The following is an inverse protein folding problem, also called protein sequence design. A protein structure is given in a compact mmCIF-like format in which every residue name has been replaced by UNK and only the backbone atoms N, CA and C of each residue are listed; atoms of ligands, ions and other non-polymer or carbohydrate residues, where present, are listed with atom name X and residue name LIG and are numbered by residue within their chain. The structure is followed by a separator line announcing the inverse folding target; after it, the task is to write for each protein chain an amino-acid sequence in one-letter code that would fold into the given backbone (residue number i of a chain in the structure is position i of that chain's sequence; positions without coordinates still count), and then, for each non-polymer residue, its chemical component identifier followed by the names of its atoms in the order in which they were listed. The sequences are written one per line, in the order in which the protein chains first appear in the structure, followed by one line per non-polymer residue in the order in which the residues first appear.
data_IF_246330831244
#
_entry.id   IF_246330831244
#
_cell.length_a   1.000
_cell.length_b   1.000
_cell.length_c   1.000
_cell.angle_alpha   90.00
_cell.angle_beta   90.00
_cell.angle_gamma   90.00
#
_symmetry.space_group_name_H-M   'P 1'
#
loop_
_entity.id
_entity.type
_entity.pdbx_description
1 polymer ?
#
# COMPACT_ATOMS: atom_id res chain seq x y z
N UNK A 1 9.60 -59.05 53.76
CA UNK A 1 9.91 -57.72 54.05
C UNK A 1 9.80 -57.74 55.19
N UNK A 2 10.10 -56.72 56.17
CA UNK A 2 10.02 -56.01 57.42
C UNK A 2 8.54 -54.91 57.06
N UNK A 3 7.82 -55.14 58.21
CA UNK A 3 6.47 -53.67 57.95
C UNK A 3 6.74 -52.46 57.41
N UNK A 4 8.18 -52.23 58.38
CA UNK A 4 9.02 -50.87 58.13
C UNK A 4 9.18 -50.94 56.83
N UNK A 5 9.96 -51.86 56.36
CA UNK A 5 10.09 -51.91 55.16
C UNK A 5 9.28 -51.67 53.79
N UNK A 6 8.02 -51.92 54.14
CA UNK A 6 6.60 -52.33 53.12
C UNK A 6 6.33 -50.61 53.67
N UNK A 7 6.12 -50.15 54.47
CA UNK A 7 5.68 -48.55 54.66
C UNK A 7 6.69 -47.74 53.92
N UNK A 8 7.97 -48.05 54.21
CA UNK A 8 9.10 -46.78 53.72
C UNK A 8 8.59 -47.54 52.17
N UNK A 9 8.55 -48.69 51.59
CA UNK A 9 8.25 -48.78 50.04
C UNK A 9 7.25 -48.04 49.44
N UNK A 10 6.10 -48.30 50.26
CA UNK A 10 5.06 -47.58 49.69
C UNK A 10 5.02 -46.23 49.97
N UNK A 11 5.13 -45.35 50.71
CA UNK A 11 6.00 -43.77 51.16
C UNK A 11 6.92 -43.27 50.01
N UNK A 12 7.77 -44.40 49.32
CA UNK A 12 8.51 -43.96 48.27
C UNK A 12 7.95 -43.59 46.79
N UNK A 13 7.07 -44.86 46.84
CA UNK A 13 6.19 -45.19 45.41
C UNK A 13 4.39 -44.00 45.52
N UNK A 14 4.57 -43.75 46.71
CA UNK A 14 3.64 -42.70 46.95
C UNK A 14 3.88 -41.35 46.46
N UNK A 15 5.51 -41.12 46.97
CA UNK A 15 6.58 -39.73 46.78
C UNK A 15 7.01 -39.94 44.88
N UNK A 16 6.42 -40.99 44.15
CA UNK A 16 6.79 -40.95 42.94
C UNK A 16 8.36 -41.57 42.33
N UNK A 17 8.75 -42.30 43.32
CA UNK A 17 10.39 -42.99 43.41
C UNK A 17 9.96 -43.82 42.10
N UNK A 18 10.50 -44.30 41.53
CA UNK A 18 10.32 -45.46 40.54
C UNK A 18 11.18 -46.86 41.45
N UNK A 19 10.96 -48.48 40.77
CA UNK A 19 11.00 -49.17 42.00
C UNK A 19 12.86 -49.23 41.32
N UNK A 20 13.15 -49.09 40.67
CA UNK A 20 14.85 -49.09 39.87
C UNK A 20 15.49 -48.09 40.89
N UNK A 21 14.69 -46.91 41.73
CA UNK A 21 15.74 -46.25 42.56
C UNK A 21 15.41 -46.85 44.04
N UNK A 22 14.23 -47.39 44.32
CA UNK A 22 14.17 -48.01 45.60
C UNK A 22 15.10 -49.50 45.97
N UNK A 23 15.31 -50.22 44.81
CA UNK A 23 15.75 -51.25 44.88
C UNK A 23 17.41 -50.85 44.87
N UNK A 24 17.82 -49.57 44.70
CA UNK A 24 19.57 -49.28 44.89
C UNK A 24 19.92 -49.91 43.66
N UNK A 25 19.56 -49.31 42.02
CA UNK A 25 20.46 -49.69 41.20
C UNK A 25 21.34 -48.53 40.87
N UNK A 26 21.55 -47.60 42.45
CA UNK A 26 22.12 -46.21 41.72
C UNK A 26 23.36 -46.29 42.86
N UNK A 27 24.53 -46.12 42.50
CA UNK A 27 25.41 -45.80 43.49
C UNK A 27 25.45 -44.72 44.76
N UNK A 28 24.49 -44.02 44.61
CA UNK A 28 24.33 -43.02 45.57
C UNK A 28 22.56 -43.14 46.13
N UNK A 29 21.71 -44.26 46.25
CA UNK A 29 20.71 -44.55 47.16
C UNK A 29 20.93 -45.99 47.91
N UNK A 30 20.53 -44.90 49.13
CA UNK A 30 19.98 -46.05 50.18
C UNK A 30 18.90 -47.22 49.54
N UNK A 31 19.04 -48.75 49.78
CA UNK A 31 18.18 -49.87 49.32
C UNK A 31 17.58 -49.80 50.86
N UNK A 32 16.01 -49.72 50.06
CA UNK A 32 14.92 -49.87 50.90
C UNK A 32 14.77 -51.40 51.06
N UNK A 33 14.97 -51.91 49.86
CA UNK A 33 14.18 -53.95 49.90
C UNK A 33 14.72 -53.84 48.55
N UNK A 34 15.34 -55.05 48.93
CA UNK A 34 15.90 -56.35 47.42
C UNK A 34 14.77 -56.44 46.73
N UNK A 35 14.57 -56.88 45.23
CA UNK A 35 13.52 -57.14 44.73
C UNK A 35 12.79 -58.48 44.71
N UNK A 36 13.86 -59.50 45.18
CA UNK A 36 13.23 -60.80 46.09
C UNK A 36 12.50 -60.73 47.01
N UNK A 37 12.30 -59.83 47.96
CA UNK A 37 11.79 -59.57 49.42
C UNK A 37 10.55 -58.48 48.85
N UNK A 38 10.76 -57.87 47.81
CA UNK A 38 9.43 -57.38 47.05
C UNK A 38 8.30 -57.89 46.67
N UNK A 39 9.15 -58.86 45.63
CA UNK A 39 8.23 -59.92 45.00
C UNK A 39 7.72 -61.16 45.86
N UNK A 40 8.41 -61.52 46.71
CA UNK A 40 7.74 -62.49 47.80
C UNK A 40 6.86 -61.52 48.65
N UNK A 41 6.62 -60.44 48.75
CA UNK A 41 5.91 -59.84 49.82
C UNK A 41 4.48 -59.26 49.33
N UNK A 42 4.25 -58.94 47.50
CA UNK A 42 3.39 -58.92 46.96
C UNK A 42 2.65 -59.91 47.14
N UNK A 43 3.20 -61.41 46.72
CA UNK A 43 2.21 -62.33 46.79
C UNK A 43 2.05 -63.04 48.27
N UNK A 44 2.80 -62.68 49.17
CA UNK A 44 1.56 -62.67 50.89
C UNK A 44 0.85 -61.69 50.71
N UNK A 45 0.77 -60.61 49.90
CA UNK A 45 -0.30 -59.60 50.18
C UNK A 45 -0.64 -59.13 49.24
N UNK A 46 -1.98 -59.72 48.57
CA UNK A 46 -2.08 -59.24 47.28
C UNK A 46 -2.70 -57.81 46.72
N UNK A 47 -3.50 -57.53 47.94
CA UNK A 47 -4.55 -56.37 48.13
C UNK A 47 -3.15 -54.99 48.04
N UNK A 48 -1.89 -55.19 49.17
CA UNK A 48 -0.51 -54.52 48.77
C UNK A 48 0.06 -54.50 47.64
N UNK A 49 0.34 -55.63 46.77
CA UNK A 49 0.87 -56.08 45.83
C UNK A 49 0.41 -55.15 44.42
N UNK A 50 -0.88 -55.48 44.38
CA UNK A 50 -1.87 -54.43 43.41
C UNK A 50 -1.32 -53.39 43.38
N UNK A 51 -1.42 -52.81 44.39
CA UNK A 51 -1.41 -51.01 44.89
C UNK A 51 -0.13 -50.78 44.45
N UNK A 52 1.20 -50.82 44.72
CA UNK A 52 2.30 -51.33 45.17
C UNK A 52 2.71 -50.73 43.53
N UNK A 53 2.00 -52.43 42.80
CA UNK A 53 2.54 -52.61 41.25
C UNK A 53 1.84 -51.32 40.33
N UNK A 54 0.67 -51.13 41.03
CA UNK A 54 -0.10 -49.88 40.03
C UNK A 54 0.89 -48.67 40.29
N UNK A 55 1.20 -48.11 41.32
CA UNK A 55 1.87 -46.83 41.38
C UNK A 55 3.58 -46.82 40.81
N UNK A 56 3.93 -47.70 40.98
CA UNK A 56 5.39 -48.78 40.34
C UNK A 56 5.09 -48.31 38.77
N UNK A 57 4.43 -48.62 37.66
CA UNK A 57 4.22 -48.72 36.93
C UNK A 57 3.80 -46.86 36.61
N UNK A 58 2.99 -46.68 37.37
CA UNK A 58 2.68 -45.06 37.19
C UNK A 58 3.66 -44.08 37.47
N UNK A 59 4.63 -44.40 38.41
CA UNK A 59 6.02 -43.94 38.46
C UNK A 59 7.24 -43.80 37.01
N UNK A 60 7.02 -44.79 36.69
CA UNK A 60 8.00 -45.47 35.37
C UNK A 60 7.43 -44.92 34.06
N UNK A 61 6.41 -44.49 34.27
CA UNK A 61 5.69 -43.63 33.35
C UNK A 61 6.18 -42.50 33.24
N UNK A 62 5.92 -41.99 34.47
CA UNK A 62 6.03 -40.46 34.84
C UNK A 62 7.84 -40.05 34.28
N UNK A 63 8.44 -41.30 34.95
CA UNK A 63 9.97 -41.16 34.39
C UNK A 63 10.42 -41.19 33.60
N UNK A 64 9.95 -41.74 32.01
CA UNK A 64 9.82 -42.05 30.58
C UNK A 64 9.61 -40.56 30.70
N UNK A 65 8.98 -40.10 30.82
CA UNK A 65 7.72 -38.50 30.25
C UNK A 65 9.53 -37.73 30.09
N UNK A 66 9.63 -37.69 31.57
CA UNK A 66 10.85 -36.58 32.02
C UNK A 66 11.89 -37.17 31.54
N UNK A 67 12.43 -38.12 31.71
CA UNK A 67 13.81 -38.93 30.93
C UNK A 67 13.87 -38.15 29.23
N UNK A 68 12.73 -38.25 28.25
CA UNK A 68 12.32 -38.38 27.13
C UNK A 68 11.94 -36.94 27.07
N UNK A 69 11.98 -35.92 27.58
CA UNK A 69 11.28 -34.26 27.71
C UNK A 69 13.19 -33.37 28.08
N UNK A 70 14.08 -34.59 28.68
CA UNK A 70 15.10 -33.74 29.53
C UNK A 70 16.22 -34.32 28.04
N UNK A 71 16.34 -35.06 27.67
CA UNK A 71 17.17 -35.47 26.50
C UNK A 71 16.68 -34.89 25.16
N UNK A 72 15.38 -34.57 25.03
CA UNK A 72 14.74 -33.78 24.08
C UNK A 72 15.70 -32.46 24.23
N UNK A 73 15.37 -31.57 25.62
CA UNK A 73 16.07 -30.11 25.23
C UNK A 73 17.12 -30.17 25.64
N UNK A 74 18.52 -31.37 26.16
CA UNK A 74 19.69 -31.53 25.92
C UNK A 74 20.47 -31.59 24.40
N UNK A 75 19.53 -32.45 23.39
CA UNK A 75 19.26 -32.66 22.18
C UNK A 75 19.40 -31.39 21.06
N UNK A 76 18.00 -30.54 21.21
CA UNK A 76 17.96 -29.20 20.61
C UNK A 76 18.76 -28.08 21.21
N UNK A 77 19.34 -28.16 22.91
CA UNK A 77 20.43 -27.30 22.61
C UNK A 77 21.78 -27.59 22.53
N UNK A 78 22.15 -29.05 22.04
CA UNK A 78 23.27 -29.30 21.56
C UNK A 78 23.14 -28.87 20.10
N UNK A 79 22.11 -29.18 19.54
CA UNK A 79 21.96 -28.61 18.23
C UNK A 79 22.20 -27.01 17.43
N UNK A 80 21.48 -26.62 18.62
CA UNK A 80 21.64 -24.94 18.76
C UNK A 80 22.58 -24.67 18.62
N UNK A 81 23.85 -25.69 19.81
CA UNK A 81 25.26 -24.84 19.54
C UNK A 81 25.53 -25.26 18.41
N UNK A 82 25.89 -26.22 18.31
CA UNK A 82 26.54 -26.92 17.01
C UNK A 82 25.99 -26.06 15.21
N UNK A 83 25.01 -25.20 15.67
CA UNK A 83 24.37 -24.27 14.81
C UNK A 83 24.90 -23.14 14.43
N UNK A 84 25.35 -22.81 15.97
CA UNK A 84 26.00 -21.84 16.53
C UNK A 84 27.53 -21.24 15.98
N UNK A 85 28.05 -22.72 16.46
CA UNK A 85 29.42 -23.18 16.36
C UNK A 85 30.10 -23.12 14.67
N UNK A 86 29.29 -23.47 14.07
CA UNK A 86 29.25 -23.98 12.73
C UNK A 86 29.79 -22.97 11.92
N UNK A 87 31.08 -23.05 11.66
CA UNK A 87 32.10 -22.48 10.66
C UNK A 87 31.45 -22.07 8.88
N UNK A 88 31.03 -22.84 8.22
CA UNK A 88 29.67 -22.81 7.24
C UNK A 88 28.59 -22.56 8.02
N UNK A 89 27.69 -22.17 6.51
CA UNK A 89 25.99 -22.40 6.85
C UNK A 89 25.73 -23.59 5.89
N UNK A 90 24.64 -23.87 5.91
CA UNK A 90 23.96 -25.25 4.94
C UNK A 90 24.32 -25.03 3.57
N UNK A 91 24.40 -23.84 3.12
CA UNK A 91 24.71 -23.96 1.65
C UNK A 91 26.24 -23.82 1.54
N UNK A 92 27.34 -23.73 2.55
CA UNK A 92 28.95 -23.65 2.06
C UNK A 92 29.49 -22.44 2.35
N UNK A 93 28.64 -21.35 2.88
CA UNK A 93 29.31 -20.16 2.57
C UNK A 93 30.25 -19.64 4.24
N UNK A 94 31.25 -19.72 4.14
CA UNK A 94 31.73 -19.42 5.62
C UNK A 94 30.69 -18.20 6.14
N UNK A 95 30.87 -18.48 7.33
CA UNK A 95 30.17 -17.89 8.31
C UNK A 95 31.02 -16.20 9.33
N UNK A 96 31.92 -15.86 8.76
CA UNK A 96 32.56 -14.76 9.45
C UNK A 96 31.47 -13.59 10.00
N UNK A 97 32.04 -13.13 10.72
CA UNK A 97 31.23 -11.40 11.99
C UNK A 97 30.95 -10.86 10.76
N UNK A 98 31.21 -10.64 9.64
CA UNK A 98 30.58 -9.99 8.78
C UNK A 98 29.36 -10.10 7.94
N UNK A 99 29.72 -11.37 7.51
CA UNK A 99 28.67 -12.25 6.61
C UNK A 99 27.79 -12.94 7.31
N UNK A 100 27.59 -12.75 9.03
CA UNK A 100 26.21 -13.38 9.72
C UNK A 100 25.53 -12.22 10.31
N UNK A 101 24.22 -12.57 10.50
CA UNK A 101 23.63 -11.66 11.20
C UNK A 101 22.32 -12.43 11.99
N UNK A 102 22.17 -11.91 13.42
CA UNK A 102 20.64 -12.48 14.04
C UNK A 102 19.46 -11.95 13.63
N UNK A 103 18.40 -13.01 13.74
CA UNK A 103 17.38 -12.62 13.51
C UNK A 103 16.34 -12.94 14.33
N UNK A 104 15.59 -13.03 15.02
CA UNK A 104 14.01 -13.63 15.50
C UNK A 104 13.09 -14.32 14.31
N UNK A 105 13.49 -15.62 14.36
CA UNK A 105 11.95 -16.56 13.89
C UNK A 105 10.49 -16.17 14.02
N UNK A 106 10.16 -16.64 13.49
CA UNK A 106 8.39 -16.81 13.67
C UNK A 106 7.92 -17.51 15.71
N UNK A 107 9.07 -17.92 15.89
CA UNK A 107 9.23 -19.12 17.79
C UNK A 107 9.67 -18.19 18.28
N UNK A 108 9.75 -16.64 17.92
CA UNK A 108 10.73 -15.55 19.18
C UNK A 108 12.72 -16.26 19.34
N UNK A 109 12.59 -17.09 18.82
CA UNK A 109 14.24 -18.04 18.84
C UNK A 109 15.23 -16.84 17.66
N UNK A 110 16.25 -16.49 18.65
CA UNK A 110 17.51 -15.83 17.58
C UNK A 110 18.12 -17.14 16.88
N UNK A 111 18.16 -16.77 15.52
CA UNK A 111 18.80 -17.48 14.23
C UNK A 111 20.11 -16.78 13.91
N UNK A 112 20.64 -17.06 13.51
CA UNK A 112 21.71 -16.57 13.10
C UNK A 112 21.69 -17.31 10.97
N UNK A 113 21.59 -16.06 10.62
CA UNK A 113 21.90 -16.30 8.96
C UNK A 113 22.79 -15.64 8.79
N UNK A 114 22.90 -16.19 7.55
CA UNK A 114 24.41 -15.58 6.33
C UNK A 114 23.42 -15.41 5.25
N UNK A 115 24.34 -13.46 5.13
CA UNK A 115 24.29 -12.53 4.41
C UNK A 115 23.97 -13.48 3.30
N UNK A 116 25.25 -14.33 2.82
CA UNK A 116 25.00 -14.22 1.01
C UNK A 116 24.23 -15.36 0.51
N UNK A 117 23.50 -16.27 1.79
CA UNK A 117 22.71 -17.10 1.62
C UNK A 117 21.03 -16.30 0.88
N UNK A 118 20.90 -15.12 2.17
CA UNK A 118 19.92 -14.13 2.14
C UNK A 118 19.63 -13.17 0.63
N UNK A 119 20.97 -12.37 0.21
CA UNK A 119 21.07 -11.84 -1.21
C UNK A 119 21.00 -12.96 -2.01
N UNK A 120 21.21 -14.55 -2.07
CA UNK A 120 20.78 -14.97 -3.21
C UNK A 120 19.35 -15.73 -3.05
N UNK A 121 18.60 -16.03 -1.84
CA UNK A 121 17.42 -15.90 -1.66
C UNK A 121 16.88 -15.08 -1.88
N UNK A 122 17.03 -13.17 -2.07
CA UNK A 122 16.14 -12.40 -3.00
C UNK A 122 16.56 -12.52 -4.15
N UNK A 123 17.94 -12.43 -4.35
CA UNK A 123 17.89 -12.79 -5.87
C UNK A 123 17.23 -13.85 -6.89
N UNK A 124 17.39 -15.08 -6.45
CA UNK A 124 16.71 -16.18 -6.55
C UNK A 124 15.05 -16.17 -7.01
N UNK A 125 14.01 -15.37 -5.96
CA UNK A 125 13.33 -15.01 -6.25
C UNK A 125 12.69 -14.41 -7.72
N UNK A 126 12.39 -15.13 -8.59
CA UNK A 126 12.10 -15.03 -10.15
C UNK A 126 10.82 -14.97 -10.10
N UNK A 127 9.66 -14.17 -10.34
CA UNK A 127 8.06 -14.47 -10.27
C UNK A 127 7.96 -15.52 -11.14
N UNK A 128 6.91 -16.57 -10.73
CA UNK A 128 6.24 -17.44 -11.71
C UNK A 128 6.20 -16.89 -12.89
N UNK A 129 5.86 -17.52 -14.44
CA UNK A 129 5.91 -16.77 -15.33
C UNK A 129 4.12 -16.23 -15.40
N UNK A 130 3.33 -17.39 -14.61
CA UNK A 130 1.69 -16.88 -14.67
C UNK A 130 1.52 -15.84 -13.96
N UNK A 131 2.61 -15.52 -12.87
CA UNK A 131 2.16 -14.09 -11.97
C UNK A 131 2.80 -12.79 -12.80
N UNK A 132 4.29 -12.95 -13.72
CA UNK A 132 4.16 -12.12 -15.08
C UNK A 132 3.21 -11.55 -16.09
N UNK A 133 2.77 -12.91 -16.30
CA UNK A 133 1.42 -12.25 -17.42
C UNK A 133 -0.20 -11.95 -16.35
N UNK A 134 0.06 -12.41 -15.53
CA UNK A 134 -1.26 -11.84 -14.62
C UNK A 134 -0.86 -10.48 -14.53
N UNK A 135 0.25 -9.93 -13.93
CA UNK A 135 0.92 -8.41 -13.87
C UNK A 135 0.74 -7.72 -14.91
N UNK A 136 1.28 -8.16 -16.20
CA UNK A 136 0.95 -7.41 -17.54
C UNK A 136 -0.16 -7.49 -17.85
N UNK A 137 -1.30 -8.72 -17.74
CA UNK A 137 -2.30 -8.39 -18.49
C UNK A 137 -3.11 -7.27 -17.50
N UNK A 138 -3.10 -7.60 -16.21
CA UNK A 138 -3.39 -6.21 -15.48
C UNK A 138 -3.27 -4.84 -15.46
N UNK A 139 -2.01 -4.40 -15.84
CA UNK A 139 -1.56 -3.44 -16.47
C UNK A 139 -2.17 -3.15 -17.74
N UNK A 140 -1.92 -3.65 -18.64
CA UNK A 140 -2.87 -3.56 -20.00
C UNK A 140 -4.36 -3.57 -19.61
N UNK A 141 -4.91 -3.71 -18.45
CA UNK A 141 -6.56 -3.12 -18.21
C UNK A 141 -6.66 -1.82 -17.15
N UNK A 142 -5.36 -1.09 -16.84
CA UNK A 142 -5.63 0.07 -16.67
C UNK A 142 -5.04 -0.22 -15.18
N UNK A 143 -4.63 -1.38 -14.63
CA UNK A 143 -3.84 -1.37 -13.22
C UNK A 143 -2.50 -1.12 -13.05
N UNK A 144 -2.48 -0.23 -11.77
CA UNK A 144 -0.68 0.55 -11.27
C UNK A 144 -0.32 -0.71 -11.26
N UNK A 145 1.05 -0.67 -10.92
CA UNK A 145 2.07 -1.32 -10.86
C UNK A 145 1.59 -2.39 -9.52
N UNK A 146 1.47 -1.41 -8.96
CA UNK A 146 0.97 -1.50 -7.42
C UNK A 146 -0.44 -2.31 -7.45
N UNK A 147 -1.03 -1.75 -7.65
CA UNK A 147 -2.59 -2.70 -7.87
C UNK A 147 -2.28 -4.15 -8.06
N UNK A 148 -1.84 -4.44 -9.24
CA UNK A 148 -1.62 -5.53 -10.24
C UNK A 148 -0.54 -6.69 -9.27
N UNK A 149 0.59 -6.12 -8.48
CA UNK A 149 1.32 -7.23 -7.89
C UNK A 149 0.73 -7.01 -6.23
N UNK A 150 1.08 -8.23 -5.71
CA UNK A 150 1.01 -8.54 -3.66
C UNK A 150 2.14 -7.88 -3.32
N UNK A 151 2.03 -7.62 -2.39
CA UNK A 151 3.02 -6.96 -1.64
C UNK A 151 4.54 -8.07 -1.48
N UNK A 152 4.20 -9.03 -1.53
CA UNK A 152 5.47 -9.89 -1.24
C UNK A 152 5.76 -10.40 -2.58
N UNK A 153 5.67 -10.15 -3.67
CA UNK A 153 5.40 -10.53 -5.46
C UNK A 153 6.37 -9.49 -6.11
N UNK A 154 6.28 -8.01 -5.32
CA UNK A 154 6.96 -7.32 -6.21
C UNK A 154 8.30 -7.13 -5.80
N UNK A 155 9.18 -7.38 -5.10
CA UNK A 155 10.31 -7.81 -4.95
C UNK A 155 11.10 -8.71 -6.07
N UNK A 156 9.97 -9.47 -6.25
CA UNK A 156 10.81 -10.72 -7.24
C UNK A 156 10.30 -10.16 -8.85
N UNK A 157 9.47 -9.39 -8.78
CA UNK A 157 9.13 -8.60 -10.38
C UNK A 157 9.90 -7.57 -10.38
N UNK A 158 10.31 -7.04 -9.53
CA UNK A 158 11.42 -5.66 -9.80
C UNK A 158 12.55 -6.28 -9.85
N UNK A 159 13.26 -7.69 -9.82
CA UNK A 159 14.69 -8.37 -10.24
C UNK A 159 14.07 -8.89 -11.27
N UNK A 160 12.80 -9.57 -11.99
CA UNK A 160 12.73 -9.76 -13.82
C UNK A 160 12.98 -8.55 -14.34
N UNK A 161 12.44 -7.20 -13.88
CA UNK A 161 12.51 -6.40 -14.66
C UNK A 161 13.62 -5.82 -14.97
N UNK A 162 14.53 -5.76 -13.36
CA UNK A 162 15.72 -4.67 -14.12
C UNK A 162 16.96 -6.55 -15.13
N UNK A 163 16.32 -7.63 -14.94
CA UNK A 163 17.27 -8.68 -15.64
C UNK A 163 16.32 -8.53 -17.04
N UNK A 164 15.24 -7.85 -17.35
CA UNK A 164 14.15 -8.24 -18.40
C UNK A 164 13.90 -6.27 -18.78
N UNK A 165 15.25 -5.61 -19.05
CA UNK A 165 14.75 -3.90 -19.01
C UNK A 165 13.47 -3.16 -19.99
N UNK A 166 13.44 -4.36 -21.40
CA UNK A 166 12.68 -3.51 -22.36
C UNK A 166 11.08 -4.14 -22.01
N UNK A 167 11.51 -4.84 -21.29
CA UNK A 167 9.64 -5.73 -20.76
C UNK A 167 9.52 -4.53 -19.25
N UNK A 168 9.89 -4.28 -18.71
CA UNK A 168 10.30 -3.13 -17.42
C UNK A 168 10.23 -2.00 -18.03
N UNK A 169 10.78 -1.64 -18.75
CA UNK A 169 10.39 -0.13 -19.11
C UNK A 169 8.67 -0.06 -19.69
N UNK A 170 8.38 -0.72 -20.33
CA UNK A 170 7.43 -1.17 -20.98
C UNK A 170 6.43 -1.23 -19.87
N UNK A 171 6.42 -1.80 -19.32
CA UNK A 171 5.08 -2.13 -18.05
C UNK A 171 5.29 -0.75 -17.06
N UNK A 172 6.36 -0.45 -17.17
CA UNK A 172 6.52 0.96 -16.06
C UNK A 172 5.91 2.42 -16.69
N UNK A 173 6.13 2.49 -17.72
CA UNK A 173 5.58 3.36 -18.59
C UNK A 173 3.69 3.32 -18.95
N UNK A 174 3.39 2.13 -18.81
CA UNK A 174 2.00 1.96 -18.53
C UNK A 174 1.46 2.18 -17.72
N UNK A 175 1.91 1.70 -16.26
CA UNK A 175 1.77 1.90 -14.98
C UNK A 175 1.49 3.64 -14.57
N UNK A 176 2.43 4.42 -15.45
CA UNK A 176 2.54 5.38 -14.45
C UNK A 176 1.22 6.22 -15.70
N UNK A 177 1.33 6.18 -16.58
CA UNK A 177 0.42 6.73 -17.72
C UNK A 177 -1.28 6.13 -17.32
N UNK A 178 -1.67 4.71 -16.09
CA UNK A 178 -2.89 4.29 -16.38
C UNK A 178 -2.75 5.28 -13.99
N UNK A 179 -1.39 5.22 -13.74
CA UNK A 179 -1.77 5.70 -12.52
C UNK A 179 -2.11 7.64 -12.90
N UNK A 180 -2.03 8.19 -13.68
CA UNK A 180 -2.08 9.42 -14.26
C UNK A 180 -3.32 9.74 -14.56
N UNK A 181 -4.01 8.44 -15.22
CA UNK A 181 -5.64 8.48 -15.60
C UNK A 181 -6.45 8.40 -14.48
N UNK A 182 -5.95 7.96 -13.30
CA UNK A 182 -6.91 7.42 -12.24
C UNK A 182 -6.93 8.82 -11.05
N UNK A 183 -5.87 9.37 -11.38
CA UNK A 183 -5.60 10.33 -10.24
C UNK A 183 -6.09 11.41 -11.05
N UNK A 184 -6.57 11.83 -12.37
CA UNK A 184 -7.11 12.47 -13.50
C UNK A 184 -8.35 12.37 -12.87
N UNK A 185 -9.37 11.28 -12.74
CA UNK A 185 -10.83 10.80 -12.33
C UNK A 185 -10.68 11.20 -10.83
N UNK A 186 -9.95 10.55 -10.22
CA UNK A 186 -10.45 11.03 -8.40
C UNK A 186 -10.24 12.51 -8.14
N UNK A 187 -9.45 13.73 -9.67
CA UNK A 187 -9.92 15.17 -9.20
C UNK A 187 -10.95 15.30 -10.08
N UNK A 188 -11.49 14.87 -10.79
CA UNK A 188 -12.65 15.14 -11.87
C UNK A 188 -13.75 14.57 -10.61
N UNK A 189 -13.83 13.29 -10.15
CA UNK A 189 -14.54 13.03 -9.13
C UNK A 189 -14.66 13.79 -8.10
N UNK A 190 -13.78 14.50 -7.31
CA UNK A 190 -13.07 15.70 -6.90
C UNK A 190 -14.08 16.54 -6.91
N UNK A 191 -13.90 17.20 -8.02
CA UNK A 191 -14.12 18.18 -8.78
C UNK A 191 -15.80 18.40 -9.03
N UNK A 192 -16.33 17.29 -8.72
CA UNK A 192 -18.14 16.65 -9.15
C UNK A 192 -18.42 17.15 -8.03
N UNK A 193 -17.90 16.67 -6.46
CA UNK A 193 -18.12 16.41 -5.46
C UNK A 193 -18.03 17.95 -4.70
N UNK A 194 -16.97 18.82 -5.03
CA UNK A 194 -16.64 20.14 -4.17
C UNK A 194 -16.84 21.33 -5.74
N UNK A 195 -18.28 21.95 -4.57
CA UNK A 195 -18.23 23.85 -4.67
C UNK A 195 -19.38 23.76 -3.48
N UNK A 196 -19.06 23.21 -2.24
CA UNK A 196 -20.11 23.14 -1.54
C UNK A 196 -21.41 24.67 -1.52
N UNK A 197 -20.50 26.00 -2.40
CA UNK A 197 -20.68 27.08 -2.18
C UNK A 197 -21.92 26.94 -3.51
N UNK A 198 -21.58 26.31 -4.36
CA UNK A 198 -23.14 25.98 -5.26
C UNK A 198 -24.19 24.65 -5.24
N UNK A 199 -23.96 24.00 -4.00
CA UNK A 199 -24.92 23.25 -3.34
C UNK A 199 -25.52 23.76 -2.30
N UNK A 200 -25.23 24.44 -1.51
CA UNK A 200 -26.11 25.72 -0.42
C UNK A 200 -26.54 26.85 -1.05
N UNK A 201 -28.11 26.64 -0.48
CA UNK A 201 -29.13 27.54 -0.88
C UNK A 201 -29.30 27.41 -2.53
N UNK A 202 -29.19 26.27 -3.08
CA UNK A 202 -29.66 25.96 -4.17
C UNK A 202 -28.55 26.74 -5.18
N UNK A 203 -27.41 27.41 -4.42
CA UNK A 203 -26.38 28.35 -5.45
C UNK A 203 -27.39 29.88 -5.65
N UNK A 204 -27.83 30.33 -4.70
CA UNK A 204 -28.80 31.28 -5.03
C UNK A 204 -27.44 32.51 -4.30
N UNK A 205 -26.53 31.79 -3.34
CA UNK A 205 -25.63 32.84 -2.62
C UNK A 205 -24.47 33.18 -3.72
N UNK A 206 -24.22 32.03 -4.12
CA UNK A 206 -23.07 32.25 -5.17
C UNK A 206 -23.91 33.06 -6.82
N UNK A 207 -24.93 33.23 -6.80
CA UNK A 207 -25.85 34.07 -7.89
C UNK A 207 -25.50 35.55 -6.98
N UNK A 208 -25.87 35.81 -5.99
CA UNK A 208 -25.64 37.12 -5.44
C UNK A 208 -24.80 37.71 -5.57
N UNK A 209 -23.37 36.89 -4.72
CA UNK A 209 -22.54 37.18 -4.53
C UNK A 209 -21.83 37.59 -6.29
N UNK A 210 -21.75 37.12 -7.02
CA UNK A 210 -21.45 36.87 -8.47
C UNK A 210 -22.26 38.60 -9.15
N UNK A 211 -23.51 38.47 -8.63
CA UNK A 211 -24.33 39.30 -9.56
C UNK A 211 -24.00 40.89 -9.16
N UNK A 212 -23.67 41.06 -7.69
CA UNK A 212 -22.86 42.03 -6.81
C UNK A 212 -21.70 42.65 -7.46
N UNK A 213 -21.18 41.38 -7.64
CA UNK A 213 -19.43 41.72 -7.77
C UNK A 213 -19.70 42.13 -9.56
N UNK A 214 -20.27 42.11 -10.46
CA UNK A 214 -20.23 42.41 -12.09
C UNK A 214 -21.17 43.79 -11.75
N UNK A 215 -21.75 43.92 -11.04
CA UNK A 215 -23.05 45.37 -11.29
C UNK A 215 -22.48 46.56 -11.60
N UNK A 216 -20.82 46.39 -11.46
CA UNK A 216 -20.47 47.90 -12.21
C UNK A 216 -19.76 47.76 -13.85
N UNK A 217 -20.18 46.47 -14.22
CA UNK A 217 -19.80 46.49 -15.67
C UNK A 217 -20.67 46.71 -17.17
N UNK A 218 -20.64 46.87 -18.28
CA UNK A 218 -21.16 46.99 -19.08
C UNK A 218 -22.15 45.58 -19.20
N UNK A 219 -23.61 46.09 -19.58
CA UNK A 219 -24.05 44.93 -19.66
C UNK A 219 -24.24 44.05 -20.64
N UNK A 220 -23.22 44.12 -21.94
CA UNK A 220 -23.11 43.60 -22.69
C UNK A 220 -21.82 42.40 -22.33
N UNK A 221 -20.97 42.57 -21.37
CA UNK A 221 -19.63 42.39 -20.58
C UNK A 221 -20.10 41.19 -19.27
N UNK A 222 -21.40 41.94 -19.01
CA UNK A 222 -21.65 41.30 -17.84
C UNK A 222 -22.19 40.10 -17.59
N UNK A 223 -23.17 39.66 -18.61
CA UNK A 223 -23.85 38.49 -18.85
C UNK A 223 -22.28 37.42 -18.65
N UNK A 224 -21.74 37.42 -19.79
CA UNK A 224 -20.38 36.45 -20.32
C UNK A 224 -19.15 36.37 -18.67
N UNK A 225 -19.11 37.29 -18.36
CA UNK A 225 -18.25 37.31 -17.14
C UNK A 225 -18.94 36.65 -16.22
N UNK A 226 -19.89 36.85 -15.58
CA UNK A 226 -21.06 36.41 -14.55
C UNK A 226 -20.55 34.81 -15.27
N UNK A 227 -21.19 34.18 -16.04
CA UNK A 227 -20.98 32.70 -16.45
C UNK A 227 -20.09 32.18 -15.99
N UNK A 228 -18.91 32.87 -16.62
CA UNK A 228 -17.63 32.40 -16.26
C UNK A 228 -16.78 31.94 -15.15
N UNK A 229 -17.51 33.34 -14.06
CA UNK A 229 -17.19 33.48 -12.66
C UNK A 229 -17.72 32.20 -11.85
N UNK A 230 -19.63 31.88 -12.65
CA UNK A 230 -20.03 30.85 -12.09
C UNK A 230 -19.23 29.26 -12.07
N UNK A 231 -18.68 29.30 -13.51
CA UNK A 231 -18.17 28.04 -13.83
C UNK A 231 -16.88 27.96 -12.55
N UNK A 232 -15.89 29.06 -12.73
CA UNK A 232 -15.08 28.92 -11.81
C UNK A 232 -15.27 28.71 -10.86
N UNK A 233 -16.29 29.09 -10.06
CA UNK A 233 -17.03 29.00 -8.79
C UNK A 233 -17.35 27.62 -8.39
N UNK A 234 -17.70 26.65 -9.75
CA UNK A 234 -18.20 25.25 -9.67
C UNK A 234 -17.08 24.59 -9.61
N UNK A 235 -16.06 24.70 -10.21
CA UNK A 235 -14.56 24.62 -10.42
C UNK A 235 -13.79 24.76 -9.23
N UNK A 236 -14.38 25.10 -8.11
CA UNK A 236 -13.21 25.56 -6.87
C UNK A 236 -12.06 26.34 -7.46
N UNK A 237 -12.45 26.82 -8.39
CA UNK A 237 -11.31 28.15 -8.94
C UNK A 237 -11.48 29.72 -8.11
N UNK A 238 -12.69 29.87 -7.89
CA UNK A 238 -13.32 31.34 -7.56
C UNK A 238 -13.86 31.06 -5.96
N UNK A 239 -13.55 31.45 -4.74
CA UNK A 239 -14.53 31.45 -3.72
C UNK A 239 -14.91 32.72 -3.87
N UNK A 240 -16.38 32.31 -3.22
CA UNK A 240 -17.47 33.39 -2.45
C UNK A 240 -16.67 34.89 -2.55
N UNK A 241 -15.68 34.62 -1.32
CA UNK A 241 -15.42 35.87 -0.76
C UNK A 241 -14.31 36.61 -1.68
N UNK A 242 -13.86 35.81 -2.81
CA UNK A 242 -13.10 36.56 -3.55
C UNK A 242 -13.32 36.83 -4.96
N UNK A 243 -15.11 36.98 -5.07
CA UNK A 243 -15.58 37.29 -6.53
C UNK A 243 -15.57 38.37 -6.72
N UNK A 244 -15.69 39.54 -5.67
CA UNK A 244 -15.56 41.34 -6.06
C UNK A 244 -14.24 41.36 -6.60
N UNK A 245 -13.03 40.53 -5.66
CA UNK A 245 -11.99 41.24 -6.37
C UNK A 245 -11.33 40.91 -7.31
N UNK A 246 -11.84 39.71 -7.68
CA UNK A 246 -11.16 38.82 -9.10
C UNK A 246 -11.82 39.02 -10.23
N UNK A 247 -13.20 39.74 -10.48
CA UNK A 247 -14.06 39.89 -11.26
C UNK A 247 -12.82 40.65 -12.49
N UNK A 248 -12.16 41.43 -12.46
CA UNK A 248 -11.33 42.16 -13.32
C UNK A 248 -10.48 41.09 -14.15
N UNK A 249 -10.12 40.05 -13.28
CA UNK A 249 -9.42 38.90 -14.18
C UNK A 249 -10.18 38.41 -15.10
N UNK A 250 -11.08 38.28 -14.96
CA UNK A 250 -12.47 37.10 -15.60
C UNK A 250 -12.87 38.12 -16.94
N UNK A 251 -13.04 39.62 -16.75
CA UNK A 251 -13.00 40.81 -17.77
C UNK A 251 -11.99 41.03 -18.98
N UNK A 252 -10.79 41.33 -18.50
CA UNK A 252 -9.67 41.03 -18.86
C UNK A 252 -9.52 39.45 -19.38
N UNK A 253 -9.94 38.63 -19.15
CA UNK A 253 -9.78 37.27 -19.65
C UNK A 253 -10.81 37.07 -20.65
N UNK A 254 -12.23 37.63 -20.44
CA UNK A 254 -13.19 38.04 -21.71
C UNK A 254 -12.89 38.55 -22.98
N UNK A 255 -12.62 39.93 -22.66
CA UNK A 255 -11.84 40.67 -23.67
C UNK A 255 -10.48 39.92 -24.51
N UNK A 256 -10.02 39.24 -24.01
CA UNK A 256 -8.57 38.41 -24.86
C UNK A 256 -9.36 37.00 -25.67
N UNK A 257 -10.40 36.65 -24.88
CA UNK A 257 -10.92 35.49 -25.85
C UNK A 257 -12.11 35.88 -26.93
N UNK A 258 -11.90 35.75 -28.30
CA UNK A 258 -12.67 35.58 -29.50
C UNK A 258 -13.74 35.55 -29.26
N UNK A 259 -14.31 36.81 -29.28
CA UNK A 259 -16.09 36.91 -29.31
C UNK A 259 -16.33 35.60 -30.66
N UNK A 260 -17.16 34.72 -30.17
CA UNK A 260 -17.73 34.39 -31.38
C UNK A 260 -19.32 34.79 -31.57
N UNK A 261 -19.48 36.32 -32.51
CA UNK A 261 -20.64 36.69 -32.87
C UNK A 261 -19.99 37.14 -34.14
N UNK A 262 -20.56 36.00 -35.24
CA UNK A 262 -20.37 35.70 -36.40
C UNK A 262 -19.54 34.46 -36.94
N UNK A 263 -19.61 33.42 -37.41
CA UNK A 263 -19.31 32.24 -38.12
C UNK A 263 -17.76 32.12 -38.22
N UNK A 264 -17.02 33.54 -37.94
CA UNK A 264 -15.54 33.43 -38.47
C UNK A 264 -15.00 34.10 -37.39
N UNK A 265 -13.81 33.44 -36.55
CA UNK A 265 -13.04 33.37 -35.58
C UNK A 265 -11.59 34.57 -35.53
N UNK A 266 -12.68 36.18 -36.22
CA UNK A 266 -11.50 36.72 -35.84
C UNK A 266 -11.52 37.89 -34.18
N UNK A 267 -10.40 37.66 -34.35
CA UNK A 267 -10.25 39.40 -33.00
C UNK A 267 -10.39 40.45 -33.43
N UNK A 268 -10.83 41.65 -32.55
CA UNK A 268 -11.22 42.48 -33.62
C UNK A 268 -10.00 43.44 -33.36
N UNK A 269 -8.81 43.16 -33.72
CA UNK A 269 -7.71 43.26 -34.02
C UNK A 269 -7.00 42.48 -35.32
N UNK A 270 -7.67 42.28 -35.67
CA UNK A 270 -7.16 41.13 -37.03
C UNK A 270 -7.34 42.09 -37.88
N UNK A 271 -6.22 42.42 -39.23
CA UNK A 271 -6.78 43.02 -40.10
C UNK A 271 -7.94 42.26 -41.22
N UNK A 272 -8.55 43.26 -41.64
CA UNK A 272 -9.74 43.00 -42.73
C UNK A 272 -9.64 42.32 -43.58
N UNK A 273 -8.54 42.37 -44.58
CA UNK A 273 -7.77 41.97 -45.38
C UNK A 273 -6.14 42.29 -45.46
N UNK A 274 -5.69 41.52 -45.80
CA UNK A 274 -3.60 41.35 -45.94
C UNK A 274 -3.79 42.61 -46.97
N UNK A 275 -3.07 43.43 -46.26
CA UNK A 275 -2.32 44.89 -46.64
C UNK A 275 -3.33 46.03 -46.44
N UNK A 276 -4.48 45.60 -45.99
CA UNK A 276 -5.62 46.99 -45.81
C UNK A 276 -5.08 48.16 -44.69
N UNK A 277 -3.60 47.80 -43.47
CA UNK A 277 -3.25 48.59 -42.75
C UNK A 277 -4.77 48.66 -41.25
N UNK A 278 -6.37 48.32 -42.30
CA UNK A 278 -7.05 48.49 -41.46
C UNK A 278 -7.25 47.16 -40.32
N UNK A 279 -7.87 47.75 -39.18
CA UNK A 279 -8.58 46.09 -38.60
C UNK A 279 -10.57 46.38 -37.88
N UNK A 280 -10.87 45.54 -37.50
CA UNK A 280 -12.08 45.46 -37.64
C UNK A 280 -12.49 46.19 -36.60
N UNK A 281 -11.74 47.16 -35.88
CA UNK A 281 -11.63 48.00 -34.46
C UNK A 281 -12.17 49.14 -35.62
N UNK A 282 -11.19 49.96 -36.79
CA UNK A 282 -11.58 51.06 -37.37
C UNK A 282 -12.13 51.19 -37.89
N UNK A 283 -13.30 49.67 -38.68
CA UNK A 283 -14.76 49.79 -39.25
C UNK A 283 -15.61 50.41 -38.16
N UNK A 284 -15.39 50.49 -36.87
CA UNK A 284 -16.33 50.66 -36.09
C UNK A 284 -16.49 52.21 -35.57
N UNK A 285 -15.12 53.05 -35.55
CA UNK A 285 -15.00 54.67 -35.51
C UNK A 285 -15.53 55.07 -36.97
N UNK A 286 -15.49 54.43 -37.93
CA UNK A 286 -15.77 55.36 -39.37
C UNK A 286 -17.44 54.80 -39.53
N UNK A 287 -18.26 54.19 -39.08
CA UNK A 287 -19.38 53.51 -38.71
C UNK A 287 -19.91 54.86 -38.14
N UNK A 288 -19.69 55.55 -37.49
CA UNK A 288 -19.93 56.73 -36.80
C UNK A 288 -20.35 57.76 -37.68
N UNK A 289 -18.86 57.71 -38.45
CA UNK A 289 -18.87 59.04 -39.78
C UNK A 289 -19.85 58.78 -40.70
N UNK A 290 -20.08 57.39 -40.99
CA UNK A 290 -21.08 57.17 -42.36
C UNK A 290 -22.14 57.54 -42.05
N UNK A 291 -22.72 58.26 -40.71
CA UNK A 291 -24.25 58.54 -40.77
C UNK A 291 -23.99 59.73 -40.40
N UNK A 292 -23.01 60.79 -40.30
CA UNK A 292 -22.76 61.97 -39.74
C UNK A 292 -22.52 62.80 -41.23
N UNK A 293 -24.38 63.56 -41.32
CA UNK A 293 -24.21 64.53 -41.63
C UNK A 293 -23.76 64.83 -43.53
N UNK A 294 -24.64 64.79 -44.46
CA UNK A 294 -24.45 64.78 -46.15
C UNK A 294 -24.18 66.14 -46.46
N UNK A 295 -23.68 66.33 -48.06
CA UNK A 295 -23.99 67.03 -48.82
C UNK A 295 -24.12 66.36 -50.65
N UNK A 296 -25.11 66.68 -50.78
CA UNK A 296 -25.09 65.92 -52.28
C UNK A 296 -23.69 66.72 -52.81
N UNK A 297 -23.33 66.37 -54.02
CA UNK A 297 -23.25 66.30 -55.68
C UNK A 297 -23.80 65.65 -56.43
N UNK A 298 -24.06 65.75 -57.53
CA UNK A 298 -24.41 64.79 -58.97
C UNK A 298 -24.13 64.36 -59.57
N UNK A 299 -23.84 63.30 -60.06
CA UNK A 299 -22.82 62.67 -61.09
C UNK A 299 -23.34 63.36 -62.53
N UNK A 300 -21.91 63.82 -63.11
CA UNK A 300 -21.84 64.27 -64.62
C UNK A 300 -21.69 62.95 -65.64
N UNK A 301 -22.89 62.81 -66.60
CA UNK A 301 -22.97 62.37 -67.14
C UNK A 301 -21.62 62.38 -68.29
N UNK A 302 -21.63 60.55 -68.81
CA UNK A 302 -20.62 60.50 -69.80
C UNK A 302 -21.31 60.97 -71.54
N UNK A 303 -20.46 61.04 -72.15
CA UNK A 303 -21.21 61.19 -73.61
C UNK A 303 -20.23 61.70 -74.21
N UNK A 304 -19.81 60.17 -75.12
CA UNK A 304 -18.80 59.75 -76.27
C UNK A 304 -18.92 60.85 -77.85
N UNK A 305 -17.94 61.14 -78.12
CA UNK A 305 -17.49 60.79 -79.69
C UNK A 305 -15.83 60.83 -79.66
#
# INVERSE_FOLDING_TARGET
MTPAQATRCMDALKSKTTLRRIFGCSKENVIIVTPGKFRNHCKAYPEWGAEALRLAKENEKAAGIRTTTVNLKYARERSAESRRNAATCANGHVRTLENTFYVLNERNCLVRRCRDCNKNAKRARLPTEEQVRAVVVAVHHGATLTAAASASSQPALRNFFRKNPKIGNRIYTLSRANLAARLREVWRAKRLTAAPSLTQNNGEDAYEAVRRATAHLHEHERDDVMSRMFIAIGEGWLKLSEASVRVGEFLRDQRRRPRVYGDQRFSLDNPLADGSGMTWLDTKTNADRLWGLGTAEAPRKEGGF
#
